data_IF_752884386619
#
_entry.id   IF_752884386619
#
_cell.length_a   1.000
_cell.length_b   1.000
_cell.length_c   1.000
_cell.angle_alpha   90.00
_cell.angle_beta   90.00
_cell.angle_gamma   90.00
#
_symmetry.space_group_name_H-M   'P 1'
#
loop_
_entity.id
_entity.type
_entity.pdbx_description
1 polymer ?
#
# COMPACT_ATOMS: atom_id res chain seq x y z
N UNK A 1 17.47 -13.77 4.85
CA UNK A 1 17.99 -12.67 4.53
C UNK A 1 19.48 -12.54 3.98
N UNK A 2 19.85 -13.88 3.29
CA UNK A 2 20.63 -13.84 2.36
C UNK A 2 20.91 -13.26 0.98
N UNK A 3 22.27 -13.00 0.92
CA UNK A 3 23.02 -12.60 -0.10
C UNK A 3 22.57 -13.47 -1.29
N UNK A 4 22.39 -12.71 -2.47
CA UNK A 4 22.78 -13.52 -3.80
C UNK A 4 23.69 -13.88 -4.26
N UNK A 5 24.56 -14.81 -4.09
CA UNK A 5 25.77 -14.77 -4.35
C UNK A 5 26.07 -15.07 -6.20
N UNK A 6 26.50 -13.88 -6.74
CA UNK A 6 26.75 -13.44 -8.47
C UNK A 6 27.67 -14.72 -9.02
N UNK A 7 27.31 -14.95 -10.44
CA UNK A 7 28.08 -16.53 -11.46
C UNK A 7 29.33 -15.99 -11.07
N UNK A 8 29.88 -14.72 -10.57
CA UNK A 8 31.60 -14.03 -10.19
C UNK A 8 31.67 -14.40 -9.24
N UNK A 9 31.20 -14.79 -7.81
CA UNK A 9 31.46 -15.51 -6.71
C UNK A 9 31.26 -14.18 -5.61
N UNK A 10 30.92 -13.06 -6.07
CA UNK A 10 31.16 -11.89 -5.86
C UNK A 10 29.52 -11.97 -5.13
N UNK A 11 29.30 -12.21 -3.36
CA UNK A 11 28.39 -11.41 -2.68
C UNK A 11 27.60 -10.25 -2.93
N UNK A 12 26.56 -10.58 -3.66
CA UNK A 12 25.33 -9.20 -3.97
C UNK A 12 25.22 -8.58 -2.58
N UNK A 13 25.03 -7.41 -2.44
CA UNK A 13 24.90 -6.53 -1.18
C UNK A 13 23.30 -6.87 -0.45
N UNK A 14 23.24 -7.00 0.39
CA UNK A 14 21.87 -7.55 0.60
C UNK A 14 20.70 -6.06 0.73
N UNK A 15 19.32 -6.52 1.57
CA UNK A 15 18.64 -5.56 1.64
C UNK A 15 18.46 -4.73 2.72
N UNK A 16 19.69 -4.35 3.20
CA UNK A 16 19.60 -3.72 4.35
C UNK A 16 21.39 -2.66 3.81
N UNK A 17 21.50 -2.74 2.18
CA UNK A 17 22.53 -1.87 2.42
C UNK A 17 21.86 -0.86 1.00
N UNK A 18 22.20 0.08 1.29
CA UNK A 18 21.98 1.22 0.25
C UNK A 18 22.13 0.75 -1.53
N UNK A 19 21.63 1.11 -2.35
CA UNK A 19 21.89 1.39 -3.63
C UNK A 19 22.79 2.40 -4.15
N UNK A 20 24.01 2.51 -4.89
CA UNK A 20 24.74 3.38 -5.07
C UNK A 20 24.09 4.23 -6.30
N UNK A 21 23.50 3.63 -6.90
CA UNK A 21 22.95 4.13 -8.46
C UNK A 21 22.23 3.44 -8.35
N UNK A 22 21.08 4.01 -9.65
CA UNK A 22 20.00 3.85 -9.71
C UNK A 22 19.54 2.41 -10.48
N UNK A 23 20.80 2.25 -11.32
CA UNK A 23 20.69 1.04 -12.34
C UNK A 23 22.51 0.48 -12.14
N UNK A 24 22.23 -1.09 -12.20
CA UNK A 24 21.11 -2.14 -12.13
C UNK A 24 20.95 -2.23 -10.85
N UNK A 25 19.05 -2.85 -10.65
CA UNK A 25 18.45 -2.76 -9.72
C UNK A 25 19.21 -4.52 -9.32
N UNK A 26 19.03 -4.73 -8.13
CA UNK A 26 19.09 -5.82 -7.34
C UNK A 26 18.17 -6.96 -7.07
N UNK A 27 17.03 -5.90 -6.88
CA UNK A 27 15.48 -7.03 -6.85
C UNK A 27 14.25 -5.88 -7.79
N UNK A 28 14.95 -6.42 -8.93
CA UNK A 28 13.66 -6.11 -10.40
C UNK A 28 12.02 -6.37 -10.10
N UNK A 29 11.83 -7.61 -9.73
CA UNK A 29 10.44 -7.51 -9.19
C UNK A 29 9.95 -6.53 -8.25
N UNK A 30 10.81 -5.67 -7.20
CA UNK A 30 10.25 -4.90 -6.71
C UNK A 30 9.76 -3.58 -7.38
N UNK A 31 10.51 -3.15 -8.65
CA UNK A 31 10.85 -2.28 -9.69
C UNK A 31 9.16 -2.63 -10.24
N UNK A 32 8.75 -4.01 -10.61
CA UNK A 32 7.62 -4.36 -11.27
C UNK A 32 7.01 -3.66 -10.59
N UNK A 33 6.47 -5.01 -8.81
CA UNK A 33 5.40 -4.57 -8.51
C UNK A 33 4.98 -2.93 -8.05
N UNK A 34 6.01 -1.96 -8.23
CA UNK A 34 5.98 -0.28 -8.14
C UNK A 34 5.09 -0.08 -9.08
N UNK A 35 5.46 -0.39 -10.32
CA UNK A 35 4.93 0.00 -12.04
C UNK A 35 3.80 -1.00 -11.84
N UNK A 36 3.30 -1.70 -11.50
CA UNK A 36 2.08 -2.18 -11.43
C UNK A 36 1.20 -1.72 -10.20
N UNK A 37 1.41 -1.25 -9.34
CA UNK A 37 0.64 0.06 -8.41
C UNK A 37 0.33 0.82 -8.78
N UNK A 38 1.50 1.30 -9.80
CA UNK A 38 1.33 2.47 -10.48
C UNK A 38 -0.44 2.54 -11.43
N UNK A 39 0.12 0.96 -12.11
CA UNK A 39 -0.72 1.34 -13.42
C UNK A 39 -2.42 0.53 -12.95
N UNK A 40 -2.63 0.65 -11.21
CA UNK A 40 -3.94 0.77 -10.73
C UNK A 40 -4.46 1.63 -9.78
N UNK A 41 -3.44 2.46 -10.18
CA UNK A 41 -4.02 4.17 -9.13
C UNK A 41 -5.58 4.37 -9.47
N UNK A 42 -5.71 4.68 -8.17
CA UNK A 42 -7.31 5.49 -8.43
C UNK A 42 -7.73 6.58 -6.88
N UNK A 43 -8.44 7.01 -7.49
CA UNK A 43 -8.84 8.49 -6.17
C UNK A 43 -10.58 7.90 -5.98
N UNK A 44 -10.39 8.64 -4.19
CA UNK A 44 -12.09 7.95 -4.11
C UNK A 44 -13.24 8.50 -4.66
N UNK A 45 -12.83 9.51 -5.43
CA UNK A 45 -13.90 10.68 -6.43
C UNK A 45 -14.29 10.18 -7.57
N UNK A 46 -13.28 9.09 -8.34
CA UNK A 46 -13.73 7.88 -8.98
C UNK A 46 -14.51 7.30 -9.04
N UNK A 47 -15.08 6.79 -8.19
CA UNK A 47 -15.58 5.90 -7.31
C UNK A 47 -17.38 6.45 -7.17
N UNK A 48 -18.26 5.72 -8.32
CA UNK A 48 -19.65 6.90 -8.42
C UNK A 48 -20.65 5.77 -7.31
N UNK A 49 -21.04 6.41 -6.11
CA UNK A 49 -21.25 6.18 -4.91
C UNK A 49 -22.97 6.34 -4.83
N UNK A 50 -23.50 6.61 -6.28
CA UNK A 50 -24.75 7.39 -5.92
C UNK A 50 -26.42 6.18 -5.76
N UNK A 51 -25.91 5.16 -6.05
CA UNK A 51 -26.73 3.94 -5.77
C UNK A 51 -27.07 3.58 -4.42
N UNK A 52 -25.57 3.38 -3.87
CA UNK A 52 -25.02 3.03 -2.83
C UNK A 52 -26.08 4.11 -1.62
N UNK A 53 -25.55 4.85 -2.24
CA UNK A 53 -26.34 5.88 -0.93
C UNK A 53 -27.77 6.11 -0.92
N UNK A 54 -28.28 5.60 -1.99
CA UNK A 54 -30.14 4.80 -2.10
C UNK A 54 -30.08 3.71 -1.56
N UNK A 55 -29.51 3.05 -1.42
CA UNK A 55 -29.45 1.93 -0.57
C UNK A 55 -29.43 1.68 1.08
N UNK A 56 -28.33 2.73 1.59
CA UNK A 56 -27.92 3.00 2.63
C UNK A 56 -29.06 3.45 3.22
N UNK A 57 -30.04 4.86 2.57
CA UNK A 57 -30.84 5.23 3.31
C UNK A 57 -32.26 4.68 2.70
N UNK A 58 -32.64 3.85 1.65
CA UNK A 58 -33.78 3.25 1.94
C UNK A 58 -34.11 1.42 2.17
N UNK A 59 -32.80 0.79 1.76
CA UNK A 59 -33.14 -0.51 1.92
C UNK A 59 -32.25 -1.10 3.24
N UNK A 60 -31.76 -0.19 3.69
CA UNK A 60 -31.00 -0.95 5.18
C UNK A 60 -31.49 -0.74 6.55
N UNK A 61 -31.84 -1.70 7.27
CA UNK A 61 -32.14 -1.68 8.74
C UNK A 61 -31.09 -1.22 9.61
N UNK A 62 -31.53 -0.52 10.69
CA UNK A 62 -30.70 0.29 11.64
C UNK A 62 -29.45 -0.50 12.21
N UNK A 63 -30.01 -2.10 12.53
CA UNK A 63 -28.45 -3.18 12.42
C UNK A 63 -27.66 -3.00 11.21
N UNK A 64 -27.96 -3.14 10.32
CA UNK A 64 -26.98 -3.59 9.08
C UNK A 64 -26.31 -2.37 8.41
N UNK A 65 -27.06 -1.11 9.20
CA UNK A 65 -25.99 0.50 9.11
C UNK A 65 -25.26 0.43 10.34
N UNK A 66 -25.93 0.26 11.30
CA UNK A 66 -24.41 0.12 12.30
C UNK A 66 -23.42 -1.20 11.75
N UNK A 67 -23.70 -2.32 12.05
CA UNK A 67 -22.54 -2.77 11.08
C UNK A 67 -21.31 -2.50 10.24
N UNK A 68 -21.92 -1.99 9.13
CA UNK A 68 -21.32 -0.68 7.81
C UNK A 68 -20.73 -0.45 8.42
N UNK A 69 -21.01 0.72 9.30
CA UNK A 69 -20.37 1.76 9.94
C UNK A 69 -18.99 1.62 10.84
N UNK A 70 -19.36 0.28 11.49
CA UNK A 70 -18.22 -0.41 12.19
C UNK A 70 -17.36 -1.24 11.22
N UNK A 71 -17.90 -1.49 10.60
CA UNK A 71 -16.55 -2.16 9.31
C UNK A 71 -15.92 -1.17 8.71
N UNK A 72 -16.63 0.33 8.53
CA UNK A 72 -15.79 1.19 7.53
C UNK A 72 -14.51 2.23 9.05
N UNK A 73 -15.23 1.77 9.84
CA UNK A 73 -14.20 2.43 11.15
C UNK A 73 -12.94 1.61 11.41
N UNK A 74 -13.06 0.09 11.16
CA UNK A 74 -12.47 -1.21 11.27
C UNK A 74 -11.17 -0.40 10.37
N UNK A 75 -11.61 -0.50 9.06
CA UNK A 75 -10.73 -0.46 7.87
C UNK A 75 -10.17 0.63 7.77
N UNK A 76 -10.84 1.75 8.27
CA UNK A 76 -10.43 3.33 8.47
C UNK A 76 -9.17 3.23 9.29
N UNK A 77 -9.16 2.77 10.56
CA UNK A 77 -8.48 2.28 11.17
C UNK A 77 -7.04 1.28 11.18
N UNK A 78 -7.39 0.27 10.15
CA UNK A 78 -6.61 -0.83 10.16
C UNK A 78 -5.44 -0.11 9.03
N UNK A 79 -5.69 0.34 8.22
CA UNK A 79 -5.00 0.92 7.15
C UNK A 79 -4.23 1.72 7.30
N UNK A 80 -4.55 2.88 9.13
CA UNK A 80 -3.82 3.86 9.44
C UNK A 80 -2.43 3.05 9.49
N UNK A 81 -2.85 1.92 10.50
CA UNK A 81 -1.56 1.09 11.40
C UNK A 81 -1.01 0.41 10.15
N UNK A 82 -1.53 0.21 8.92
CA UNK A 82 -0.73 -0.61 7.73
C UNK A 82 0.46 0.68 7.09
N UNK A 83 -0.39 1.57 7.14
CA UNK A 83 0.37 3.13 6.44
C UNK A 83 1.51 3.31 7.45
N UNK A 84 1.53 3.11 8.52
CA UNK A 84 2.26 3.67 9.61
C UNK A 84 3.68 2.44 9.86
N UNK A 85 2.95 1.24 9.74
CA UNK A 85 4.28 0.34 9.67
C UNK A 85 5.11 0.24 8.40
N UNK A 86 4.63 0.55 7.19
CA UNK A 86 5.32 1.20 6.20
C UNK A 86 6.42 2.08 6.27
N UNK A 87 5.69 3.25 6.56
CA UNK A 87 6.45 4.08 7.04
C UNK A 87 8.13 4.70 8.17
N UNK A 88 7.47 4.09 9.28
CA UNK A 88 7.89 4.02 10.20
C UNK A 88 9.12 2.86 10.71
N UNK A 89 8.08 1.96 9.70
CA UNK A 89 9.15 0.56 10.20
C UNK A 89 9.88 -0.05 8.96
N UNK A 90 9.05 -0.73 7.99
CA UNK A 90 9.70 -1.11 6.99
C UNK A 90 11.10 -0.15 6.03
N UNK A 91 10.25 1.14 5.81
CA UNK A 91 11.08 2.30 4.93
C UNK A 91 12.23 2.85 5.45
N UNK A 92 12.45 1.93 6.78
CA UNK A 92 13.79 2.95 7.72
C UNK A 92 14.76 1.65 7.80
N UNK A 93 14.21 0.18 7.38
CA UNK A 93 14.80 -0.94 7.41
C UNK A 93 15.51 -1.17 5.75
N UNK A 94 14.50 -1.39 5.23
CA UNK A 94 15.14 -1.66 3.50
C UNK A 94 16.03 -0.30 2.89
N UNK A 95 16.95 -0.93 2.20
CA UNK A 95 17.58 0.33 1.87
C UNK A 95 17.74 0.41 -0.28
N UNK A 96 17.70 -0.64 -0.74
CA UNK A 96 18.00 -0.71 -2.18
C UNK A 96 16.98 0.24 -2.80
N UNK A 97 17.10 0.75 -3.35
CA UNK A 97 16.11 2.10 -4.22
C UNK A 97 15.12 1.94 -4.85
N UNK A 98 15.09 0.53 -5.36
CA UNK A 98 13.24 -0.33 -5.79
C UNK A 98 12.61 -0.77 -5.05
N UNK A 99 13.59 -1.38 -3.54
CA UNK A 99 12.40 -1.55 -3.24
C UNK A 99 12.02 -0.60 -1.87
N UNK A 100 12.44 0.65 -1.68
CA UNK A 100 11.84 1.84 -1.44
C UNK A 100 10.87 2.47 -2.13
N UNK A 101 10.73 2.20 -3.66
CA UNK A 101 10.01 2.80 -4.82
C UNK A 101 8.85 1.79 -4.37
N UNK A 102 8.88 0.31 -4.34
CA UNK A 102 7.62 -0.63 -4.34
C UNK A 102 6.94 0.06 -2.56
N UNK A 103 8.01 0.33 -1.89
CA UNK A 103 7.04 0.31 -0.34
C UNK A 103 6.37 1.47 -0.16
N UNK A 104 6.94 2.44 -0.87
CA UNK A 104 6.18 4.75 -0.72
C UNK A 104 5.08 4.45 -1.94
N UNK A 105 5.08 3.84 -2.73
CA UNK A 105 3.86 3.24 -3.64
C UNK A 105 2.70 2.56 -2.54
N UNK A 106 3.17 1.22 -2.12
CA UNK A 106 2.20 0.95 -1.09
C UNK A 106 1.56 1.61 -0.17
N UNK A 107 2.79 2.24 0.51
CA UNK A 107 2.30 2.78 1.63
C UNK A 107 1.14 4.63 1.54
N UNK A 108 1.50 4.80 -0.09
CA UNK A 108 0.84 5.57 -0.39
C UNK A 108 -1.07 5.27 -0.82
N UNK A 109 -0.94 4.13 -1.52
CA UNK A 109 -2.39 3.37 -1.59
C UNK A 109 -2.90 3.30 0.02
N UNK A 110 -2.24 2.64 0.72
CA UNK A 110 -3.28 3.36 1.89
C UNK A 110 -3.72 4.23 2.31
N UNK A 111 -3.16 5.16 2.33
CA UNK A 111 -3.28 6.62 2.63
C UNK A 111 -4.62 6.72 1.32
N UNK A 112 -4.82 5.96 -0.07
CA UNK A 112 -6.14 6.44 -0.94
C UNK A 112 -7.10 5.67 0.29
N UNK A 113 -6.91 4.04 0.75
CA UNK A 113 -7.65 3.47 1.21
C UNK A 113 -8.57 3.68 2.42
N UNK A 114 -7.28 4.72 3.11
CA UNK A 114 -8.08 5.27 4.41
C UNK A 114 -9.39 6.57 4.56
N UNK A 115 -9.04 7.06 2.98
CA UNK A 115 -9.37 8.17 2.21
C UNK A 115 -11.19 7.97 1.64
N UNK A 116 -10.70 7.11 1.06
CA UNK A 116 -11.96 6.41 0.86
C UNK A 116 -13.13 5.43 1.34
N UNK A 117 -12.16 5.25 2.86
CA UNK A 117 -13.24 4.19 4.04
C UNK A 117 -13.86 5.69 5.02
N UNK A 118 -12.79 6.26 5.25
CA UNK A 118 -13.59 7.85 5.85
C UNK A 118 -14.65 8.66 4.78
N UNK A 119 -14.25 8.71 3.44
CA UNK A 119 -15.65 9.09 3.29
C UNK A 119 -17.12 8.39 3.01
N UNK A 120 -16.96 7.11 3.79
CA UNK A 120 -18.32 6.29 3.38
C UNK A 120 -18.65 6.61 5.73
N UNK A 121 -18.20 7.24 6.01
CA UNK A 121 -18.39 7.28 7.72
C UNK A 121 -19.03 8.74 7.70
#
# INVERSE_FOLDING_TARGET
MNAHVSPTGLVSPGLLTPSAAYKPFRYPWAFDMWKKQQQVHWMPEEVPLGEDMKDWAVNLTDSERNLLTQIFRFFTQADIEVQDNYMEKYGRVFKPTEVKMMLASFANMETIHIAAYALLL
#
